data_IF_406330024767
#
_entry.id   IF_406330024767
#
_cell.length_a   1.000
_cell.length_b   1.000
_cell.length_c   1.000
_cell.angle_alpha   90.00
_cell.angle_beta   90.00
_cell.angle_gamma   90.00
#
_symmetry.space_group_name_H-M   'P 1'
#
loop_
_entity.id
_entity.type
_entity.pdbx_description
1 polymer ?
#
# COMPACT_ATOMS: atom_id res chain seq x y z
N UNK A 1 -30.01 -10.54 8.43
CA UNK A 1 -28.97 -11.03 7.69
C UNK A 1 -28.42 -9.91 7.32
N UNK A 2 -29.19 -8.65 6.95
CA UNK A 2 -28.57 -7.13 6.87
C UNK A 2 -27.84 -6.34 8.32
N UNK A 3 -28.19 -6.50 9.61
CA UNK A 3 -27.38 -6.26 10.82
C UNK A 3 -26.10 -7.14 10.91
N UNK A 4 -25.65 -8.22 10.24
CA UNK A 4 -24.73 -8.95 10.07
C UNK A 4 -23.85 -8.41 9.00
N UNK A 5 -24.09 -7.82 7.84
CA UNK A 5 -23.06 -7.01 6.78
C UNK A 5 -22.75 -5.59 7.53
N UNK A 6 -23.90 -5.11 8.10
CA UNK A 6 -23.34 -3.63 8.54
C UNK A 6 -22.42 -4.02 10.39
N UNK A 7 -22.71 -5.09 11.03
CA UNK A 7 -21.32 -5.21 11.66
C UNK A 7 -19.78 -5.40 11.44
N UNK A 8 -20.32 -6.21 9.93
CA UNK A 8 -18.81 -6.69 9.24
C UNK A 8 -18.73 -5.75 8.60
N UNK A 9 -19.08 -4.39 8.07
CA UNK A 9 -18.53 -3.22 7.51
C UNK A 9 -18.10 -2.11 8.66
N UNK A 10 -18.81 -2.05 9.56
CA UNK A 10 -18.57 -1.62 10.74
C UNK A 10 -16.70 -1.50 11.29
N UNK A 11 -16.82 -3.06 11.65
CA UNK A 11 -15.77 -3.71 11.95
C UNK A 11 -14.44 -3.47 11.26
N UNK A 12 -14.36 -3.60 10.32
CA UNK A 12 -13.13 -3.19 8.91
C UNK A 12 -13.63 -2.32 8.78
N UNK A 13 -14.43 -1.26 9.04
CA UNK A 13 -13.77 0.36 8.46
C UNK A 13 -12.57 0.81 9.75
N UNK A 14 -13.22 0.12 10.93
CA UNK A 14 -12.42 0.10 12.49
C UNK A 14 -11.13 -0.20 12.52
N UNK A 15 -11.32 -1.55 11.90
CA UNK A 15 -9.81 -2.04 11.56
C UNK A 15 -8.54 -1.06 10.75
N UNK A 16 -9.25 -0.44 9.20
CA UNK A 16 -8.54 0.13 8.42
C UNK A 16 -8.41 1.81 9.75
N UNK A 17 -9.00 1.62 10.44
CA UNK A 17 -8.59 3.10 11.22
C UNK A 17 -7.92 3.20 12.35
N UNK A 18 -7.45 1.73 12.72
CA UNK A 18 -6.36 1.62 13.57
C UNK A 18 -5.58 1.11 12.80
N UNK A 19 -5.44 0.60 11.85
CA UNK A 19 -4.00 0.77 11.15
C UNK A 19 -3.19 1.74 10.58
N UNK A 20 -4.36 3.01 10.32
CA UNK A 20 -3.87 3.98 9.45
C UNK A 20 -3.32 4.94 11.14
N UNK A 21 -3.90 4.97 12.16
CA UNK A 21 -3.42 5.32 13.42
C UNK A 21 -2.25 4.64 13.65
N UNK A 22 -2.12 3.09 13.85
CA UNK A 22 -0.74 2.22 13.69
C UNK A 22 0.55 2.49 13.15
N UNK A 23 -0.01 2.81 12.03
CA UNK A 23 1.40 3.45 10.85
C UNK A 23 1.88 4.50 11.19
N UNK A 24 0.71 5.57 11.80
CA UNK A 24 0.71 7.30 12.01
C UNK A 24 1.69 7.20 13.15
N UNK A 25 1.32 6.67 14.34
CA UNK A 25 2.13 6.28 15.64
C UNK A 25 2.99 6.16 15.52
N UNK A 26 3.16 4.91 14.78
CA UNK A 26 4.40 4.32 14.39
C UNK A 26 5.98 5.14 13.56
N UNK A 27 5.26 5.79 13.00
CA UNK A 27 6.14 7.02 11.59
C UNK A 27 6.72 8.23 12.65
N UNK A 28 6.00 8.44 13.68
CA UNK A 28 5.93 9.61 14.46
C UNK A 28 7.06 9.48 15.80
N UNK A 29 6.61 8.31 16.61
CA UNK A 29 7.46 7.77 17.61
C UNK A 29 8.92 7.08 16.95
N UNK A 30 8.78 6.45 15.70
CA UNK A 30 10.30 6.01 15.38
C UNK A 30 11.49 7.10 15.24
N UNK A 31 10.43 8.08 14.07
CA UNK A 31 10.77 9.28 13.29
C UNK A 31 11.53 8.54 12.13
N UNK A 32 11.43 6.98 12.01
CA UNK A 32 12.32 6.29 10.62
C UNK A 32 11.19 6.00 9.59
N UNK A 33 11.71 6.31 8.40
CA UNK A 33 10.64 5.71 6.74
C UNK A 33 10.31 4.31 7.30
N UNK A 34 9.00 4.14 7.14
CA UNK A 34 8.19 2.76 6.95
C UNK A 34 7.53 2.92 5.63
N UNK A 35 8.47 1.27 5.62
CA UNK A 35 8.02 0.34 4.14
C UNK A 35 6.73 -0.35 3.91
N UNK A 36 6.00 -0.05 3.62
CA UNK A 36 4.38 -1.10 3.49
C UNK A 36 4.55 -2.06 2.10
N UNK A 37 4.86 -3.08 1.86
CA UNK A 37 4.35 -3.93 1.12
C UNK A 37 2.58 -3.10 0.30
N UNK A 38 2.80 -3.11 -0.97
CA UNK A 38 1.78 -2.71 -1.28
C UNK A 38 0.86 -3.97 -1.18
N UNK A 39 0.98 -5.03 -1.74
CA UNK A 39 0.72 -6.26 -1.84
C UNK A 39 -0.17 -6.53 0.08
N UNK A 40 0.31 -5.58 1.24
CA UNK A 40 -0.72 -6.24 2.36
C UNK A 40 -1.48 -4.71 2.39
N UNK A 41 -0.99 -3.88 1.88
CA UNK A 41 -2.00 -3.22 2.21
C UNK A 41 -3.42 -3.18 1.69
N UNK A 42 -3.15 -3.62 -0.23
CA UNK A 42 -4.27 -3.89 -1.09
C UNK A 42 -4.95 -5.42 -0.54
N UNK A 43 -4.30 -6.04 0.26
CA UNK A 43 -5.04 -7.15 1.03
C UNK A 43 -6.28 -6.91 1.89
N UNK A 44 -5.83 -5.37 2.50
CA UNK A 44 -6.88 -5.02 3.34
C UNK A 44 -8.02 -4.67 2.35
N UNK A 45 -7.94 -3.84 1.62
CA UNK A 45 -8.96 -3.40 0.58
C UNK A 45 -9.49 -4.97 0.00
N UNK A 46 -8.73 -5.29 -0.59
CA UNK A 46 -9.42 -6.77 -1.27
C UNK A 46 -10.14 -7.72 -0.30
N UNK A 47 -9.86 -8.03 0.65
CA UNK A 47 -10.46 -8.07 1.82
C UNK A 47 -11.97 -7.95 1.80
N UNK A 48 -11.64 -6.20 2.29
CA UNK A 48 -13.15 -5.25 2.27
C UNK A 48 -13.88 -5.32 1.28
N UNK A 49 -13.76 -5.39 0.20
CA UNK A 49 -14.51 -5.89 -1.20
C UNK A 49 -14.45 -6.82 -1.57
N UNK A 50 -14.35 -7.93 -1.35
CA UNK A 50 -14.45 -9.48 -1.33
C UNK A 50 -15.66 -9.57 -0.64
N UNK A 51 -15.57 -9.33 1.05
CA UNK A 51 -16.59 -9.70 2.01
C UNK A 51 -17.68 -8.96 1.43
N UNK A 52 -17.97 -7.48 1.25
CA UNK A 52 -18.73 -6.88 0.50
C UNK A 52 -19.28 -7.43 -0.98
N UNK A 53 -18.65 -7.68 -1.76
CA UNK A 53 -18.97 -8.31 -3.13
C UNK A 53 -19.88 -9.77 -3.00
N UNK A 54 -19.30 -10.36 -1.70
CA UNK A 54 -19.29 -12.10 -2.07
C UNK A 54 -20.68 -11.95 -1.29
N UNK A 55 -21.32 -11.13 0.27
CA UNK A 55 -22.64 -11.07 0.40
C UNK A 55 -23.50 -10.71 -0.59
N UNK A 56 -23.56 -9.44 -1.40
CA UNK A 56 -24.11 -8.83 -2.20
C UNK A 56 -24.30 -10.06 -3.62
N UNK A 57 -23.17 -10.68 -3.79
CA UNK A 57 -23.56 -11.51 -4.66
C UNK A 57 -24.28 -12.73 -4.31
N UNK A 58 -24.43 -13.22 -2.83
CA UNK A 58 -25.42 -13.99 -2.61
C UNK A 58 -27.05 -13.50 -2.45
N UNK A 59 -27.01 -12.44 -2.05
CA UNK A 59 -28.29 -11.51 -1.90
C UNK A 59 -29.29 -11.79 -3.99
N UNK A 60 -28.21 -11.55 -4.75
CA UNK A 60 -28.72 -11.59 -6.39
C UNK A 60 -28.68 -12.80 -6.55
N UNK A 61 -28.40 -14.02 -6.39
CA UNK A 61 -28.57 -15.27 -6.22
C UNK A 61 -29.92 -15.56 -5.85
N UNK A 62 -29.97 -15.43 -4.50
CA UNK A 62 -31.17 -15.61 -3.60
C UNK A 62 -32.66 -14.78 -4.12
N UNK A 63 -32.43 -13.87 -4.59
CA UNK A 63 -33.58 -12.46 -5.70
C UNK A 63 -33.76 -12.87 -6.75
N UNK A 64 -34.08 -13.84 -7.38
CA UNK A 64 -34.80 -13.90 -8.70
C UNK A 64 -34.67 -12.64 -9.60
N UNK A 65 -34.08 -11.13 -9.70
CA UNK A 65 -34.09 -10.17 -9.96
C UNK A 65 -32.61 -9.70 -10.33
N UNK A 66 -31.98 -10.39 -10.93
CA UNK A 66 -30.84 -9.57 -11.68
C UNK A 66 -31.40 -9.06 -13.02
N UNK A 67 -31.68 -7.69 -12.40
CA UNK A 67 -31.82 -7.02 -13.73
C UNK A 67 -30.21 -6.22 -13.94
N UNK A 68 -30.38 -6.61 -15.25
CA UNK A 68 -28.77 -6.34 -16.12
C UNK A 68 -28.05 -5.29 -16.05
N UNK A 69 -28.16 -4.14 -15.20
CA UNK A 69 -27.68 -2.90 -15.26
C UNK A 69 -27.77 -2.63 -13.88
N UNK A 70 -27.50 -2.94 -12.43
CA UNK A 70 -27.53 -2.65 -11.24
C UNK A 70 -25.99 -2.26 -10.97
N UNK A 71 -25.84 -0.65 -11.31
CA UNK A 71 -24.75 -0.04 -11.22
C UNK A 71 -23.64 -0.66 -9.72
N UNK A 72 -24.47 -0.89 -8.83
CA UNK A 72 -23.84 -1.44 -7.93
C UNK A 72 -22.68 -2.65 -8.50
N UNK A 73 -23.16 -3.33 -8.95
CA UNK A 73 -22.47 -4.91 -10.04
C UNK A 73 -20.89 -4.03 -10.65
N UNK A 74 -21.61 -3.25 -11.39
CA UNK A 74 -20.24 -2.75 -12.14
C UNK A 74 -19.65 -1.61 -11.05
N UNK A 75 -19.73 -1.20 -9.82
CA UNK A 75 -18.56 -0.56 -9.39
C UNK A 75 -17.92 -1.46 -8.36
N UNK A 76 -18.37 -2.67 -8.06
CA UNK A 76 -18.03 -3.79 -7.27
C UNK A 76 -16.68 -4.61 -8.32
N UNK A 77 -17.06 -4.85 -9.73
CA UNK A 77 -16.04 -5.57 -10.56
C UNK A 77 -15.11 -4.36 -10.73
N UNK A 78 -15.28 -3.28 -10.85
CA UNK A 78 -14.35 -2.13 -11.05
C UNK A 78 -13.80 -2.08 -10.32
N UNK A 79 -13.54 -1.89 -8.74
CA UNK A 79 -12.81 -1.85 -7.40
C UNK A 79 -12.15 -3.25 -7.36
N UNK A 80 -12.64 -3.75 -7.61
CA UNK A 80 -12.20 -5.58 -7.04
C UNK A 80 -10.77 -5.72 -8.33
N UNK A 81 -11.42 -4.94 -9.96
CA UNK A 81 -10.47 -5.34 -10.78
C UNK A 81 -8.99 -4.33 -10.84
N UNK A 82 -9.41 -3.35 -10.18
CA UNK A 82 -8.26 -1.78 -9.33
C UNK A 82 -7.59 -2.58 -8.66
N UNK A 83 -8.14 -3.14 -7.55
CA UNK A 83 -7.44 -3.98 -7.01
C UNK A 83 -6.58 -5.17 -6.69
N UNK A 84 -7.13 -6.26 -7.40
CA UNK A 84 -6.56 -7.07 -8.63
C UNK A 84 -5.46 -6.55 -9.21
N UNK A 85 -5.62 -5.16 -10.02
CA UNK A 85 -4.69 -4.94 -10.93
C UNK A 85 -3.50 -4.17 -9.90
N UNK A 86 -3.72 -3.94 -8.74
CA UNK A 86 -2.50 -3.56 -7.93
C UNK A 86 -1.83 -3.91 -6.76
N UNK A 87 -2.67 -5.05 -6.70
CA UNK A 87 -2.05 -6.50 -6.15
C UNK A 87 -1.22 -7.04 -7.43
N UNK A 88 -1.23 -7.35 -8.61
CA UNK A 88 -0.50 -7.76 -9.71
C UNK A 88 0.91 -7.09 -9.99
N UNK A 89 1.05 -5.46 -9.48
CA UNK A 89 2.06 -4.67 -10.30
C UNK A 89 3.56 -4.55 -8.78
N UNK A 90 2.85 -5.57 -8.04
CA UNK A 90 3.87 -5.45 -6.55
C UNK A 90 4.12 -3.95 -6.42
N UNK A 91 5.44 -4.04 -5.60
CA UNK A 91 5.92 -3.02 -4.83
C UNK A 91 6.21 -2.72 -3.51
N UNK A 92 6.57 -1.68 -2.89
CA UNK A 92 6.28 -1.08 -1.53
C UNK A 92 6.46 0.80 -1.67
N UNK A 93 5.45 0.67 -1.19
CA UNK A 93 5.14 2.80 -0.57
C UNK A 93 6.24 2.80 0.75
N UNK A 94 6.94 3.59 0.28
CA UNK A 94 7.93 3.94 1.23
C UNK A 94 7.37 5.57 1.70
N UNK A 95 7.36 5.67 3.02
CA UNK A 95 6.87 7.02 3.49
C UNK A 95 7.11 7.62 4.61
N UNK A 96 7.71 8.57 4.46
CA UNK A 96 8.31 9.87 5.61
C UNK A 96 9.63 9.66 5.10
N UNK A 97 9.93 9.42 3.76
CA UNK A 97 11.15 9.44 3.25
C UNK A 97 11.41 11.07 2.43
N UNK A 98 12.74 11.58 2.33
CA UNK A 98 13.08 12.44 1.38
C UNK A 98 13.72 12.15 0.25
N UNK A 99 14.26 12.85 -0.95
CA UNK A 99 14.79 12.66 -2.12
C UNK A 99 16.09 12.39 -1.84
N UNK A 100 16.99 13.71 -1.20
CA UNK A 100 17.85 13.12 -1.04
C UNK A 100 18.71 11.74 0.17
N UNK A 101 17.21 11.31 0.75
CA UNK A 101 17.39 10.11 1.93
C UNK A 101 17.08 8.96 1.13
N UNK A 102 16.14 9.14 0.18
CA UNK A 102 15.90 7.69 -0.88
C UNK A 102 17.00 7.96 -1.57
N UNK A 103 17.75 8.55 -2.31
CA UNK A 103 18.89 8.53 -3.32
C UNK A 103 20.15 7.65 -2.31
N UNK A 104 20.48 8.30 -1.45
CA UNK A 104 21.32 7.75 -0.38
C UNK A 104 21.20 6.27 0.02
N UNK A 105 19.67 5.98 0.60
CA UNK A 105 19.69 4.27 0.94
C UNK A 105 19.58 3.70 -0.32
N UNK A 106 19.13 3.81 -1.83
CA UNK A 106 19.23 3.20 -3.06
C UNK A 106 20.51 3.05 -3.05
N UNK A 107 21.53 4.25 -3.33
CA UNK A 107 22.87 4.04 -3.74
C UNK A 107 23.29 2.96 -2.76
N UNK A 108 23.03 3.01 -1.25
CA UNK A 108 24.13 2.23 -0.02
C UNK A 108 23.45 0.77 -0.69
N UNK A 109 21.82 0.39 -0.79
CA UNK A 109 21.42 -0.75 -0.62
C UNK A 109 22.07 -1.67 -2.37
N UNK A 110 22.06 -0.50 -3.61
CA UNK A 110 22.77 -1.08 -4.47
C UNK A 110 24.35 -1.63 -4.48
N UNK A 111 24.88 -0.81 -4.02
CA UNK A 111 26.39 -1.09 -3.43
C UNK A 111 26.33 -2.76 -2.34
N UNK A 112 25.58 -2.39 -1.38
CA UNK A 112 25.89 -3.29 -0.74
C UNK A 112 25.41 -4.89 -1.11
N UNK A 113 24.56 -4.78 -2.06
CA UNK A 113 23.90 -5.99 -2.91
C UNK A 113 24.71 -6.46 -3.87
N UNK A 114 25.87 -5.36 -4.25
CA UNK A 114 26.79 -6.00 -5.73
C UNK A 114 26.23 -5.92 -6.98
N UNK A 115 24.89 -5.15 -7.15
CA UNK A 115 24.33 -5.14 -8.32
C UNK A 115 24.82 -3.94 -8.95
N UNK A 116 25.39 -4.25 -10.36
CA UNK A 116 25.62 -3.61 -11.43
C UNK A 116 24.79 -2.71 -11.91
N UNK A 117 24.46 -1.37 -11.62
CA UNK A 117 23.28 -0.36 -11.90
C UNK A 117 23.49 0.84 -12.87
N UNK A 118 22.99 0.90 -13.78
CA UNK A 118 23.19 2.25 -14.62
C UNK A 118 21.61 3.16 -14.54
N UNK A 119 21.73 4.84 -14.47
CA UNK A 119 20.87 5.69 -14.77
C UNK A 119 19.91 5.73 -15.63
N UNK A 120 18.77 5.11 -16.41
CA UNK A 120 18.20 5.60 -17.26
C UNK A 120 16.97 6.49 -16.84
N UNK A 121 16.01 6.89 -18.33
CA UNK A 121 15.06 7.86 -18.28
C UNK A 121 13.75 7.08 -17.67
N UNK A 122 14.11 5.88 -17.62
CA UNK A 122 12.55 5.30 -16.74
C UNK A 122 12.52 4.91 -15.77
N UNK A 123 14.23 4.91 -14.48
CA UNK A 123 14.63 4.62 -13.46
C UNK A 123 15.98 3.64 -13.47
N UNK A 124 16.27 2.74 -12.54
CA UNK A 124 17.86 2.09 -12.27
C UNK A 124 17.75 0.77 -13.43
N UNK A 125 18.27 1.08 -14.45
CA UNK A 125 18.32 -0.41 -14.94
C UNK A 125 19.49 -1.66 -14.19
N UNK A 126 19.34 -2.67 -13.63
CA UNK A 126 20.37 -3.67 -12.87
C UNK A 126 20.59 -4.45 -14.11
N UNK A 127 21.86 -4.36 -14.32
CA UNK A 127 22.56 -4.88 -15.88
C UNK A 127 22.56 -6.63 -15.68
N UNK A 128 22.60 -6.83 -14.63
CA UNK A 128 22.37 -8.49 -14.22
C UNK A 128 21.39 -9.24 -14.20
N UNK A 129 20.11 -8.67 -14.28
CA UNK A 129 18.77 -9.39 -14.11
C UNK A 129 18.30 -8.39 -15.27
N UNK A 130 18.57 -7.46 -16.20
CA UNK A 130 18.03 -6.63 -17.23
C UNK A 130 16.56 -6.45 -16.42
N UNK A 131 16.18 -6.07 -15.11
CA UNK A 131 15.35 -5.36 -14.57
C UNK A 131 15.49 -4.00 -14.29
N UNK A 132 14.61 -3.54 -14.56
CA UNK A 132 14.46 -1.73 -14.05
C UNK A 132 14.01 -1.53 -12.82
N UNK A 133 14.88 -0.88 -11.86
CA UNK A 133 14.16 -0.39 -10.22
C UNK A 133 13.68 0.83 -10.90
N UNK A 134 12.38 1.19 -10.57
CA UNK A 134 11.69 2.60 -10.30
C UNK A 134 11.53 2.67 -8.87
N UNK A 135 12.18 3.53 -8.72
CA UNK A 135 11.82 4.64 -7.58
C UNK A 135 11.00 6.09 -7.87
N UNK A 136 9.97 5.88 -7.83
CA UNK A 136 9.17 7.39 -7.57
C UNK A 136 8.34 7.87 -6.72
N UNK A 137 9.79 9.12 -6.43
CA UNK A 137 9.19 9.85 -5.23
C UNK A 137 7.82 10.53 -5.77
N UNK A 138 6.84 10.49 -4.63
CA UNK A 138 6.05 11.35 -4.99
C UNK A 138 5.67 12.53 -3.45
N UNK A 139 5.37 13.84 -4.24
CA UNK A 139 5.34 14.87 -2.75
C UNK A 139 6.62 14.97 -1.87
N UNK A 140 7.71 14.94 -2.25
CA UNK A 140 8.62 15.08 -1.39
C UNK A 140 8.80 14.46 -0.10
N UNK A 141 7.57 13.51 0.57
CA UNK A 141 7.76 12.36 1.66
C UNK A 141 7.15 11.06 1.83
N UNK A 142 6.53 10.63 0.30
CA UNK A 142 6.28 8.96 0.11
C UNK A 142 7.01 8.62 -1.21
N UNK A 143 7.59 7.56 -1.34
CA UNK A 143 8.14 7.17 -2.28
C UNK A 143 7.48 5.32 -3.01
N UNK A 144 7.35 5.73 -4.03
CA UNK A 144 6.61 4.52 -4.53
C UNK A 144 7.66 3.40 -5.57
N UNK A 145 8.09 1.96 -4.56
CA UNK A 145 9.36 1.36 -5.03
C UNK A 145 8.98 0.55 -5.92
N UNK A 146 9.23 -0.01 -7.23
CA UNK A 146 8.63 -1.26 -8.03
C UNK A 146 10.07 -1.85 -8.87
N UNK A 147 10.44 -3.07 -9.14
CA UNK A 147 11.00 -3.40 -10.16
C UNK A 147 9.91 -4.18 -11.23
N UNK A 148 10.37 -3.92 -12.41
CA UNK A 148 10.00 -3.80 -13.69
C UNK A 148 10.68 -4.98 -14.57
N UNK A 149 10.30 -5.70 -15.25
CA UNK A 149 11.23 -6.48 -16.32
C UNK A 149 12.12 -7.93 -15.38
N UNK A 150 12.46 -8.56 -16.00
CA UNK A 150 13.68 -9.82 -15.36
C UNK A 150 13.11 -10.65 -14.95
N UNK A 151 13.74 -11.99 -14.78
CA UNK A 151 13.25 -13.50 -13.96
C UNK A 151 13.35 -12.87 -12.34
N UNK A 152 12.38 -12.81 -11.89
CA UNK A 152 12.03 -12.78 -10.65
C UNK A 152 12.36 -11.32 -10.08
N UNK A 153 11.41 -10.30 -10.44
CA UNK A 153 11.58 -8.78 -10.01
C UNK A 153 11.06 -8.98 -8.48
N UNK A 154 10.59 -9.48 -7.89
CA UNK A 154 9.83 -8.98 -6.62
C UNK A 154 10.97 -9.94 -5.40
N UNK A 155 11.84 -11.27 -5.42
CA UNK A 155 12.84 -10.81 -4.69
C UNK A 155 13.80 -9.88 -4.25
N UNK A 156 14.49 -9.20 -5.82
CA UNK A 156 15.21 -8.39 -5.94
C UNK A 156 14.87 -7.11 -5.36
N UNK A 157 13.07 -6.85 -5.43
CA UNK A 157 12.80 -5.66 -4.96
C UNK A 157 12.93 -5.84 -3.37
N UNK A 158 12.66 -6.91 -2.75
CA UNK A 158 12.42 -7.65 -0.99
C UNK A 158 13.86 -6.96 -0.49
N UNK A 159 14.99 -7.62 -1.29
CA UNK A 159 16.69 -7.37 -0.78
C UNK A 159 16.96 -5.87 -0.87
N UNK A 160 16.80 -5.35 -1.88
CA UNK A 160 16.54 -3.96 -2.01
C UNK A 160 16.14 -3.16 -0.61
N UNK A 161 14.98 -3.27 -0.66
CA UNK A 161 14.02 -2.97 0.35
C UNK A 161 14.54 -3.21 2.00
N UNK A 162 15.29 -4.30 1.93
CA UNK A 162 15.45 -5.09 3.45
C UNK A 162 16.74 -4.03 3.44
N UNK A 163 18.07 -4.08 2.71
CA UNK A 163 19.03 -3.12 3.06
C UNK A 163 18.96 -1.59 3.45
N UNK A 164 18.15 -1.01 2.60
CA UNK A 164 17.16 -0.04 2.89
C UNK A 164 16.51 0.46 4.48
N UNK A 165 15.50 -0.40 4.68
CA UNK A 165 15.56 -0.78 5.93
C UNK A 165 16.51 -0.52 6.75
N UNK A 166 17.67 -1.05 6.78
CA UNK A 166 18.64 -1.47 7.74
C UNK A 166 19.65 -0.17 7.83
N UNK A 167 19.54 0.17 6.32
CA UNK A 167 20.13 1.78 6.25
C UNK A 167 19.43 3.03 7.45
N UNK A 168 18.27 2.70 7.13
CA UNK A 168 17.35 3.81 7.91
C UNK A 168 16.83 3.85 10.10
N UNK A 169 17.67 2.33 9.92
CA UNK A 169 17.68 1.82 11.22
C UNK A 169 18.89 2.15 11.84
N UNK A 170 19.62 2.50 11.12
CA UNK A 170 21.25 2.81 11.99
C UNK A 170 21.75 3.82 11.45
N UNK A 171 21.37 4.58 10.59
CA UNK A 171 21.58 6.29 9.87
C UNK A 171 20.63 7.11 10.88
N UNK A 172 21.09 8.14 11.50
CA UNK A 172 20.48 9.54 11.80
C UNK A 172 20.04 10.34 10.36
N UNK A 173 18.79 9.56 9.97
CA UNK A 173 18.30 10.58 8.67
C UNK A 173 16.99 11.73 8.63
N UNK A 174 16.67 12.65 8.22
CA UNK A 174 15.21 13.72 8.17
C UNK A 174 14.43 12.80 7.56
N UNK A 175 13.70 12.57 8.74
CA UNK A 175 12.37 12.40 8.08
C UNK A 175 11.21 13.00 8.07
N UNK A 176 9.94 12.76 7.16
CA UNK A 176 9.35 14.16 6.86
C UNK A 176 8.08 13.70 7.56
N UNK A 177 7.94 13.91 8.32
CA UNK A 177 7.24 13.71 9.57
C UNK A 177 5.29 13.83 9.76
N UNK A 178 5.36 15.39 8.86
CA UNK A 178 3.87 15.63 8.67
C UNK A 178 2.70 14.30 7.51
N UNK A 179 4.07 13.58 6.99
CA UNK A 179 3.03 12.56 6.25
C UNK A 179 2.49 11.58 7.08
N UNK A 180 3.13 11.48 8.65
CA UNK A 180 2.84 10.60 9.45
C UNK A 180 1.15 10.78 10.32
N UNK A 181 1.23 12.57 10.20
CA UNK A 181 0.23 13.29 10.53
C UNK A 181 -0.86 13.00 9.97
N UNK A 182 -0.79 12.80 8.45
CA UNK A 182 -1.79 12.63 7.50
C UNK A 182 -2.46 11.30 7.78
N UNK A 183 -1.77 10.42 7.89
CA UNK A 183 -2.22 8.92 8.50
C UNK A 183 -2.79 8.88 9.65
N UNK A 184 -2.80 9.61 10.54
CA UNK A 184 -3.30 9.90 12.27
C UNK A 184 -4.40 10.38 11.58
N UNK A 185 -4.54 11.39 11.18
CA UNK A 185 -5.89 12.57 10.82
C UNK A 185 -6.88 11.49 9.70
N UNK A 186 -6.09 10.76 8.81
CA UNK A 186 -7.26 9.83 8.06
C UNK A 186 -8.05 8.99 8.88
N UNK A 187 -6.98 8.16 9.90
CA UNK A 187 -7.36 7.13 10.78
C UNK A 187 -8.32 7.31 11.55
N UNK A 188 -8.50 8.62 12.49
CA UNK A 188 -9.56 9.74 13.35
C UNK A 188 -10.47 9.99 12.35
N UNK A 189 -10.62 10.52 10.76
CA UNK A 189 -11.60 10.67 9.75
C UNK A 189 -12.58 9.21 9.92
N UNK A 190 -12.08 8.03 9.55
CA UNK A 190 -12.46 6.52 9.39
C UNK A 190 -13.23 6.57 10.44
N UNK A 191 -12.37 6.61 11.52
CA UNK A 191 -12.81 6.13 12.56
C UNK A 191 -13.94 6.92 13.34
N UNK A 192 -14.36 7.89 12.80
CA UNK A 192 -15.26 8.66 13.10
C UNK A 192 -15.99 7.95 12.63
N UNK A 193 -16.36 7.78 11.21
CA UNK A 193 -17.83 7.34 9.81
C UNK A 193 -17.81 6.17 10.28
N UNK A 194 -16.93 5.04 11.04
CA UNK A 194 -17.31 3.77 11.19
C UNK A 194 -18.21 3.89 12.41
N UNK A 195 -17.92 4.93 13.50
CA UNK A 195 -18.72 5.41 14.14
C UNK A 195 -20.61 5.66 14.28
N UNK A 196 -20.13 6.49 13.59
CA UNK A 196 -21.19 7.18 12.84
C UNK A 196 -21.90 6.36 12.38
N UNK A 197 -21.80 5.71 11.16
CA UNK A 197 -22.31 4.41 10.84
C UNK A 197 -22.70 3.21 11.57
N UNK A 198 -22.28 3.23 13.15
CA UNK A 198 -23.19 2.53 13.89
C UNK A 198 -24.21 3.05 14.79
N UNK A 199 -24.58 4.34 14.48
CA UNK A 199 -25.47 4.86 14.44
C UNK A 199 -26.95 5.30 14.02
N UNK A 200 -26.63 4.35 12.82
CA UNK A 200 -27.85 4.42 11.74
C UNK A 200 -28.49 2.57 11.98
#
# INVERSE_FOLDING_TARGET
>A
MEQIQQVITILLVLAIAVDFLLIGLRGLTTGKPIFIGVRRLFFGFLLLTALSVGVSITRLISVSEVEAGDARIIRHVVVFGFTAWQWFLGGYLALGITEETLGRAIGFALTRLGLRSENRANGIALLDSGSIFEARLARKSYAFLRVSGGLNPQPVLDDIVSIMREYYETSQVRTAKWVFGVFILGGLIIGLLGYWLMQL
#
